data_IF_028586106726
#
_entry.id   IF_028586106726
#
_cell.length_a   1.000
_cell.length_b   1.000
_cell.length_c   1.000
_cell.angle_alpha   90.00
_cell.angle_beta   90.00
_cell.angle_gamma   90.00
#
_symmetry.space_group_name_H-M   'P 1'
#
loop_
_entity.id
_entity.type
_entity.pdbx_description
1 polymer ?
#
# COMPACT_ATOMS: atom_id res chain seq x y z
N UNK A 1 22.27 24.15 13.90
CA UNK A 1 23.36 23.44 12.64
C UNK A 1 23.79 24.06 11.94
N UNK A 2 22.63 24.50 10.87
CA UNK A 2 23.41 25.55 10.08
C UNK A 2 24.07 26.63 10.08
N UNK A 3 24.24 27.63 10.85
CA UNK A 3 24.92 28.54 11.10
C UNK A 3 26.60 28.29 11.61
N UNK A 4 26.17 27.02 11.96
CA UNK A 4 27.61 27.05 12.44
C UNK A 4 28.49 26.53 11.30
N UNK A 5 27.88 25.22 10.73
CA UNK A 5 28.30 24.81 9.41
C UNK A 5 28.71 26.26 8.38
N UNK A 6 28.06 27.07 8.59
CA UNK A 6 28.27 28.23 7.75
C UNK A 6 29.49 29.20 7.68
N UNK A 7 29.99 29.58 9.29
CA UNK A 7 30.69 29.80 9.55
C UNK A 7 32.24 29.33 9.03
N UNK A 8 32.10 28.00 9.08
CA UNK A 8 33.04 26.93 9.41
C UNK A 8 33.96 26.73 7.98
N UNK A 9 32.80 26.87 7.47
CA UNK A 9 33.06 27.10 5.45
C UNK A 9 33.40 28.36 5.24
N UNK A 10 33.17 29.50 5.62
CA UNK A 10 33.79 30.79 5.32
C UNK A 10 35.42 30.64 5.99
N UNK A 11 35.82 30.30 6.62
CA UNK A 11 36.99 30.09 7.59
C UNK A 11 38.04 28.98 6.50
N UNK A 12 36.89 28.17 6.21
CA UNK A 12 37.75 27.46 5.52
C UNK A 12 38.29 28.04 3.87
N UNK A 13 37.35 28.84 3.02
CA UNK A 13 37.05 29.31 1.97
C UNK A 13 38.76 30.39 2.16
N UNK A 14 38.73 31.21 3.38
CA UNK A 14 39.91 32.10 4.25
C UNK A 14 40.90 31.49 4.43
N UNK A 15 40.89 30.12 4.39
CA UNK A 15 42.36 29.69 4.66
C UNK A 15 42.78 29.02 3.29
N UNK A 16 42.26 28.86 2.89
CA UNK A 16 42.31 28.69 0.96
C UNK A 16 42.62 29.23 0.38
N UNK A 17 42.05 30.39 0.66
CA UNK A 17 42.76 31.67 -0.11
C UNK A 17 44.09 32.52 0.03
N UNK A 18 44.53 32.60 1.97
CA UNK A 18 45.71 32.68 1.98
C UNK A 18 46.79 31.61 1.29
N UNK A 19 46.17 30.10 1.12
CA UNK A 19 47.65 29.29 1.01
C UNK A 19 47.70 29.75 -0.63
N UNK A 20 46.34 30.30 -1.32
CA UNK A 20 46.34 30.23 -2.65
C UNK A 20 47.49 31.66 -3.37
N UNK A 21 47.43 32.44 -2.17
CA UNK A 21 48.80 33.40 -2.42
C UNK A 21 50.08 33.52 -2.04
N UNK A 22 50.39 31.96 -1.02
CA UNK A 22 51.51 32.08 -0.73
C UNK A 22 52.24 31.19 -1.88
N UNK A 23 51.33 30.19 -2.41
CA UNK A 23 51.88 29.33 -3.45
C UNK A 23 51.71 29.15 -4.71
N UNK A 24 52.72 29.74 -5.57
CA UNK A 24 52.48 30.28 -7.23
C UNK A 24 52.73 29.08 -8.22
N UNK A 25 52.76 27.52 -7.40
CA UNK A 25 53.12 26.26 -8.16
C UNK A 25 52.16 26.28 -8.99
N UNK A 26 52.75 26.17 -10.71
CA UNK A 26 52.09 25.85 -11.81
C UNK A 26 52.10 24.03 -12.29
N UNK A 27 50.96 24.13 -12.82
CA UNK A 27 50.84 22.62 -13.10
C UNK A 27 49.70 22.61 -14.51
N UNK A 28 51.19 22.20 -15.74
CA UNK A 28 50.17 21.83 -17.29
C UNK A 28 49.56 20.60 -17.16
N UNK A 29 47.87 20.69 -17.78
CA UNK A 29 47.21 19.77 -17.63
C UNK A 29 47.14 19.86 -19.10
N UNK A 30 47.53 18.45 -19.65
CA UNK A 30 46.94 18.08 -21.31
C UNK A 30 46.06 17.43 -21.51
N UNK A 31 45.45 17.54 -22.58
CA UNK A 31 43.99 17.56 -22.47
C UNK A 31 43.82 16.48 -23.89
N UNK A 32 43.58 15.15 -23.93
CA UNK A 32 43.68 14.28 -24.55
C UNK A 32 43.22 15.12 -26.15
N UNK A 33 43.66 14.72 -27.01
CA UNK A 33 43.64 15.16 -28.60
C UNK A 33 43.57 17.27 -28.41
N UNK A 34 43.20 18.25 -27.40
CA UNK A 34 43.78 19.06 -27.14
C UNK A 34 45.01 19.87 -26.99
N UNK A 35 45.13 21.22 -26.48
CA UNK A 35 45.87 22.04 -26.00
C UNK A 35 46.51 21.53 -24.51
N UNK A 36 47.89 22.11 -24.55
CA UNK A 36 47.89 22.35 -23.11
C UNK A 36 47.83 23.31 -22.23
N UNK A 37 47.32 23.44 -20.82
CA UNK A 37 47.01 24.47 -20.21
C UNK A 37 47.65 24.78 -18.79
N UNK A 38 48.09 25.89 -18.54
CA UNK A 38 48.66 25.70 -17.23
C UNK A 38 48.17 26.71 -16.44
N UNK A 39 48.00 25.82 -15.09
CA UNK A 39 47.46 26.11 -14.08
C UNK A 39 47.62 26.31 -12.64
N UNK A 40 47.04 26.70 -11.45
CA UNK A 40 47.97 26.47 -10.27
C UNK A 40 47.32 25.53 -9.79
N UNK A 41 48.44 25.06 -8.97
CA UNK A 41 47.94 23.20 -8.06
C UNK A 41 46.55 23.78 -6.92
N UNK A 42 46.14 24.77 -6.90
CA UNK A 42 44.79 25.54 -5.87
C UNK A 42 43.69 25.40 -6.41
N UNK A 43 43.83 25.69 -7.68
CA UNK A 43 42.71 25.84 -8.28
C UNK A 43 42.47 24.48 -8.74
N UNK A 44 43.33 23.67 -8.93
CA UNK A 44 43.22 22.11 -9.14
C UNK A 44 42.03 21.77 -7.77
N UNK A 45 42.76 22.05 -6.92
CA UNK A 45 41.81 21.00 -5.46
C UNK A 45 40.98 21.87 -5.07
N UNK A 46 40.64 23.33 -5.34
CA UNK A 46 39.54 24.08 -4.86
C UNK A 46 38.61 23.30 -6.13
N UNK A 47 38.44 23.07 -7.57
CA UNK A 47 37.89 22.47 -8.07
C UNK A 47 37.47 21.06 -7.78
N UNK A 48 38.28 20.28 -7.13
CA UNK A 48 38.02 18.57 -6.64
C UNK A 48 37.35 18.73 -5.37
N UNK A 49 37.28 20.13 -4.28
CA UNK A 49 36.21 20.95 -3.38
C UNK A 49 34.91 20.79 -3.86
N UNK A 50 35.21 21.44 -4.69
CA UNK A 50 33.60 21.89 -5.07
C UNK A 50 32.71 21.34 -5.97
N UNK A 51 33.65 20.11 -7.61
CA UNK A 51 32.88 19.09 -7.78
C UNK A 51 32.22 18.17 -6.64
N UNK A 52 32.82 17.79 -5.71
CA UNK A 52 32.63 16.85 -4.21
C UNK A 52 32.04 18.43 -3.70
N UNK A 53 31.41 18.74 -3.08
CA UNK A 53 30.52 19.46 -2.97
C UNK A 53 29.03 19.33 -3.40
N UNK A 54 29.22 19.52 -4.80
CA UNK A 54 28.27 19.38 -5.86
C UNK A 54 27.85 18.09 -5.96
N UNK A 55 28.10 17.20 -6.03
CA UNK A 55 27.94 15.56 -6.00
C UNK A 55 27.34 15.27 -4.57
N UNK A 56 27.61 15.70 -3.58
CA UNK A 56 27.08 15.68 -2.34
C UNK A 56 25.91 16.11 -2.36
N UNK A 57 25.60 17.60 -2.70
CA UNK A 57 24.46 18.40 -2.68
C UNK A 57 23.20 17.53 -3.63
N UNK A 58 23.94 17.17 -4.77
CA UNK A 58 22.90 16.28 -5.67
C UNK A 58 22.63 14.85 -4.89
N UNK A 59 23.08 14.22 -4.42
CA UNK A 59 22.99 13.07 -3.26
C UNK A 59 22.15 13.23 -2.27
N UNK A 60 22.38 14.32 -1.70
CA UNK A 60 21.41 14.80 -0.49
C UNK A 60 19.78 15.60 -1.57
N UNK A 61 19.81 16.28 -2.54
CA UNK A 61 18.66 16.36 -2.93
C UNK A 61 17.65 15.11 -3.32
N UNK A 62 18.67 14.21 -3.93
CA UNK A 62 17.65 13.28 -4.30
C UNK A 62 17.66 12.51 -2.74
N UNK A 63 18.13 12.20 -1.96
CA UNK A 63 17.53 11.13 -0.82
C UNK A 63 16.17 12.17 -0.32
N UNK A 64 16.83 13.22 -0.18
CA UNK A 64 15.55 14.40 0.40
C UNK A 64 14.14 14.44 0.21
N UNK A 65 14.33 14.47 -1.42
CA UNK A 65 12.96 14.23 -2.00
C UNK A 65 12.42 13.16 -2.16
N UNK A 66 13.07 11.86 -2.32
CA UNK A 66 12.70 10.48 -2.04
C UNK A 66 12.17 10.39 -0.35
N UNK A 67 12.51 10.70 0.45
CA UNK A 67 12.06 11.12 2.23
C UNK A 67 10.76 11.76 1.95
N UNK A 68 10.58 12.71 1.17
CA UNK A 68 9.32 13.32 1.13
C UNK A 68 8.18 13.06 0.28
N UNK A 69 8.59 12.01 -0.66
CA UNK A 69 7.63 11.58 -1.94
C UNK A 69 6.90 10.36 -0.76
N UNK A 70 7.98 9.69 -0.03
CA UNK A 70 8.02 8.36 0.65
C UNK A 70 6.72 8.63 1.70
N UNK A 71 6.88 10.17 2.36
CA UNK A 71 5.84 10.55 3.64
C UNK A 71 4.85 11.10 3.12
N UNK A 72 4.73 11.80 2.05
CA UNK A 72 3.44 11.99 1.50
C UNK A 72 2.78 10.78 1.15
N UNK A 73 3.23 9.49 -0.08
CA UNK A 73 2.75 8.23 -0.02
C UNK A 73 2.22 7.27 1.36
N UNK A 74 2.77 7.41 2.56
CA UNK A 74 2.83 7.38 3.62
C UNK A 74 1.01 8.22 3.88
N UNK A 75 1.36 9.17 3.99
CA UNK A 75 -0.03 9.88 4.68
C UNK A 75 -1.01 9.71 3.62
N UNK A 76 -1.16 9.80 2.29
CA UNK A 76 -2.43 9.35 1.35
C UNK A 76 -2.99 8.08 2.04
N UNK A 77 -1.81 6.97 2.06
CA UNK A 77 -2.28 5.60 2.69
C UNK A 77 -3.14 5.67 3.93
N UNK A 78 -2.48 6.66 4.73
CA UNK A 78 -3.18 6.49 6.15
C UNK A 78 -4.28 6.70 6.11
N UNK A 79 -4.34 8.28 5.01
CA UNK A 79 -5.95 9.11 4.94
C UNK A 79 -7.02 8.00 4.58
N UNK A 80 -6.76 7.19 3.45
CA UNK A 80 -7.59 6.81 2.41
C UNK A 80 -7.91 5.69 3.87
N UNK A 81 -7.21 4.83 4.22
CA UNK A 81 -7.04 3.57 5.40
C UNK A 81 -8.47 4.51 6.71
N UNK A 82 -8.06 5.31 7.04
CA UNK A 82 -8.90 5.91 7.83
C UNK A 82 -10.38 6.23 7.30
N UNK A 83 -10.66 7.17 6.09
CA UNK A 83 -11.95 6.88 5.56
C UNK A 83 -12.30 5.54 4.97
N UNK A 84 -11.56 4.43 4.68
CA UNK A 84 -12.49 3.39 4.44
C UNK A 84 -12.95 2.79 5.80
N UNK A 85 -12.27 3.00 7.30
CA UNK A 85 -12.31 2.66 8.27
C UNK A 85 -14.14 3.30 8.68
N UNK A 86 -14.27 4.50 8.62
CA UNK A 86 -14.93 5.96 8.88
C UNK A 86 -16.55 5.04 7.96
N UNK A 87 -16.41 4.93 6.63
CA UNK A 87 -17.65 4.37 5.95
C UNK A 87 -17.60 2.98 6.36
N UNK A 88 -17.29 2.11 6.61
CA UNK A 88 -17.48 0.52 7.18
C UNK A 88 -17.87 0.88 8.72
N UNK A 89 -17.48 1.78 9.39
CA UNK A 89 -18.32 1.91 10.73
C UNK A 89 -19.61 2.50 10.42
N UNK A 90 -19.55 3.78 9.34
CA UNK A 90 -21.26 3.71 8.81
C UNK A 90 -21.98 3.33 8.52
N UNK A 91 -21.50 2.33 7.64
CA UNK A 91 -22.05 1.10 7.16
C UNK A 91 -22.46 -0.09 8.22
N UNK A 92 -22.07 -0.68 9.66
CA UNK A 92 -22.27 -0.91 10.37
C UNK A 92 -23.27 -0.44 11.20
N UNK A 93 -23.50 0.77 11.56
CA UNK A 93 -24.15 1.53 12.19
C UNK A 93 -25.57 1.58 11.57
N UNK A 94 -25.60 1.90 9.93
CA UNK A 94 -26.91 1.73 9.38
C UNK A 94 -27.78 0.33 9.20
N UNK A 95 -26.40 -0.94 9.41
CA UNK A 95 -26.84 -1.95 9.61
C UNK A 95 -27.51 -2.42 10.65
N UNK A 96 -27.13 -2.11 11.84
CA UNK A 96 -27.66 -2.11 13.05
C UNK A 96 -28.93 -1.01 13.09
N UNK A 97 -28.99 -0.12 12.41
CA UNK A 97 -30.52 0.28 12.38
C UNK A 97 -31.60 -0.02 11.66
N UNK A 98 -30.92 -1.64 10.46
CA UNK A 98 -31.99 -1.47 9.72
C UNK A 98 -32.03 -0.26 8.36
N UNK A 99 -31.08 0.36 8.28
CA UNK A 99 -31.30 0.81 7.10
C UNK A 99 -30.20 0.56 5.75
N UNK A 100 -30.93 -0.26 5.22
CA UNK A 100 -30.31 -1.30 4.00
C UNK A 100 -29.57 -0.36 2.84
N UNK A 101 -30.66 0.98 2.83
CA UNK A 101 -29.69 1.73 1.36
C UNK A 101 -28.36 2.20 1.58
N UNK A 102 -28.65 3.16 2.96
CA UNK A 102 -27.24 3.62 3.65
C UNK A 102 -26.37 2.82 3.82
N UNK A 103 -26.39 1.39 4.29
CA UNK A 103 -25.38 0.29 4.35
C UNK A 103 -24.88 0.28 3.35
N UNK A 104 -25.70 0.02 2.11
CA UNK A 104 -25.35 -0.76 0.48
C UNK A 104 -24.57 0.87 0.09
N UNK A 105 -24.90 1.83 0.34
CA UNK A 105 -24.09 2.89 -0.35
C UNK A 105 -22.54 3.10 0.38
N UNK A 106 -22.76 3.03 1.54
CA UNK A 106 -21.24 3.28 2.53
C UNK A 106 -20.81 1.99 2.15
N UNK A 107 -21.17 0.81 1.98
CA UNK A 107 -20.03 -0.64 1.32
C UNK A 107 -19.59 -0.43 -0.05
N UNK A 108 -20.80 0.13 -1.08
CA UNK A 108 -20.28 0.40 -2.44
C UNK A 108 -19.01 1.36 -2.36
N UNK A 109 -19.15 2.49 -1.40
CA UNK A 109 -18.44 3.51 -1.41
C UNK A 109 -16.88 3.24 -1.26
N UNK A 110 -16.94 2.22 -0.21
CA UNK A 110 -15.36 1.17 0.12
C UNK A 110 -15.17 0.64 -0.88
N UNK A 111 -15.45 -0.26 -1.63
CA UNK A 111 -15.01 -0.92 -3.00
C UNK A 111 -14.74 0.01 -3.93
N UNK A 112 -15.76 1.14 -4.28
CA UNK A 112 -14.71 2.25 -5.01
C UNK A 112 -13.31 2.50 -4.90
N UNK A 113 -12.99 2.52 -3.30
CA UNK A 113 -11.68 2.82 -2.92
C UNK A 113 -10.62 1.22 -2.69
N UNK A 114 -11.28 0.70 -2.11
CA UNK A 114 -10.49 -1.07 -2.32
C UNK A 114 -11.51 -2.07 -2.98
N UNK A 115 -11.01 -2.33 -4.35
CA UNK A 115 -12.22 -2.92 -4.43
C UNK A 115 -12.50 -4.30 -4.61
N UNK A 116 -11.17 -4.98 -3.57
CA UNK A 116 -11.32 -6.08 -2.83
C UNK A 116 -11.50 -5.98 -1.35
N UNK A 117 -11.80 -5.36 -0.73
CA UNK A 117 -12.22 -5.19 0.65
C UNK A 117 -13.33 -6.58 1.13
N UNK A 118 -12.44 -7.52 1.96
CA UNK A 118 -13.26 -8.34 1.92
C UNK A 118 -14.63 -8.27 2.85
N UNK A 119 -14.33 -7.53 3.44
CA UNK A 119 -15.82 -7.64 4.63
C UNK A 119 -16.82 -6.99 3.67
N UNK A 120 -16.04 -5.29 2.93
CA UNK A 120 -17.69 -5.02 2.33
C UNK A 120 -18.03 -6.07 1.36
N UNK A 121 -17.61 -6.67 0.36
CA UNK A 121 -17.97 -7.61 -0.43
C UNK A 121 -18.82 -8.85 0.54
N UNK A 122 -19.02 -8.86 1.79
CA UNK A 122 -19.26 -9.96 2.43
C UNK A 122 -21.08 -9.47 2.78
N UNK A 123 -20.34 -8.53 2.87
CA UNK A 123 -21.86 -7.60 3.62
C UNK A 123 -22.87 -7.21 2.86
N UNK A 124 -22.35 -6.84 1.14
CA UNK A 124 -23.19 -6.56 0.11
C UNK A 124 -23.56 -8.30 -0.30
N UNK A 125 -23.11 -8.74 -0.56
CA UNK A 125 -23.31 -10.53 -0.54
C UNK A 125 -24.33 -10.74 0.10
N UNK A 126 -24.39 -10.60 1.81
CA UNK A 126 -25.10 -10.75 2.48
C UNK A 126 -27.00 -10.10 2.09
N UNK A 127 -26.62 -8.86 1.73
CA UNK A 127 -27.94 -7.66 1.91
C UNK A 127 -28.55 -8.47 0.55
N UNK A 128 -27.57 -8.18 -0.66
CA UNK A 128 -28.27 -8.93 -1.74
C UNK A 128 -28.78 -10.36 -1.55
N UNK A 129 -28.25 -11.41 -0.24
CA UNK A 129 -28.67 -12.56 -0.41
C UNK A 129 -30.24 -12.21 0.70
N UNK A 130 -30.26 -11.88 1.19
CA UNK A 130 -31.64 -10.95 1.93
C UNK A 130 -32.79 -10.62 1.30
N UNK A 131 -32.34 -9.88 0.07
CA UNK A 131 -33.06 -9.25 -0.96
C UNK A 131 -33.71 -10.49 -1.51
N UNK A 132 -33.10 -11.81 -1.45
CA UNK A 132 -33.20 -12.65 -2.97
C UNK A 132 -32.93 -12.24 -4.33
N UNK A 133 -31.98 -11.27 -4.10
CA UNK A 133 -30.63 -11.28 -5.31
C UNK A 133 -29.67 -11.97 -5.40
N UNK A 134 -30.16 -13.41 -5.79
CA UNK A 134 -29.04 -14.59 -5.48
C UNK A 134 -27.81 -14.37 -6.61
N UNK A 135 -28.23 -13.94 -7.70
CA UNK A 135 -27.06 -13.82 -8.99
C UNK A 135 -26.49 -12.32 -8.31
N UNK A 136 -26.66 -11.27 -7.68
CA UNK A 136 -25.67 -10.05 -7.31
C UNK A 136 -24.84 -10.83 -5.92
N UNK A 137 -25.69 -11.48 -5.15
CA UNK A 137 -25.00 -12.17 -4.01
C UNK A 137 -23.89 -13.05 -4.45
N UNK A 138 -24.05 -13.61 -5.32
CA UNK A 138 -23.37 -14.87 -5.89
C UNK A 138 -21.63 -13.97 -6.70
N UNK A 139 -22.07 -12.96 -7.27
CA UNK A 139 -21.11 -11.88 -7.70
C UNK A 139 -20.02 -11.58 -6.57
N UNK A 140 -20.53 -10.93 -5.86
CA UNK A 140 -19.64 -10.51 -4.46
C UNK A 140 -19.05 -11.44 -3.61
N UNK A 141 -19.69 -12.70 -3.42
CA UNK A 141 -18.93 -13.64 -3.24
C UNK A 141 -17.84 -13.90 -3.67
N UNK A 142 -18.45 -14.53 -5.10
CA UNK A 142 -17.19 -14.67 -5.34
C UNK A 142 -15.69 -13.83 -5.71
N UNK A 143 -15.98 -12.66 -5.53
CA UNK A 143 -15.17 -11.76 -5.94
C UNK A 143 -14.44 -11.75 -4.38
N UNK A 144 -15.16 -12.22 -3.12
CA UNK A 144 -14.42 -12.01 -1.85
C UNK A 144 -13.50 -13.27 -1.70
N UNK A 145 -13.89 -14.17 -2.43
CA UNK A 145 -13.38 -16.17 -2.66
C UNK A 145 -11.74 -16.09 -3.29
N UNK A 146 -12.34 -14.60 -4.47
CA UNK A 146 -11.05 -14.63 -5.41
C UNK A 146 -9.90 -14.31 -4.72
N UNK A 147 -10.43 -13.34 -3.67
CA UNK A 147 -9.15 -13.01 -2.55
C UNK A 147 -8.97 -13.20 -1.98
N UNK A 148 -9.80 -14.58 -1.29
CA UNK A 148 -9.02 -15.44 -0.29
C UNK A 148 -10.10 -16.98 -0.26
N UNK A 149 -9.51 -17.82 -0.81
CA UNK A 149 -10.02 -19.42 -0.67
C UNK A 149 -10.35 -20.12 0.29
N UNK A 150 -9.52 -19.97 0.99
CA UNK A 150 -9.39 -20.41 1.92
C UNK A 150 -10.35 -19.47 3.70
N UNK A 151 -10.70 -18.56 3.08
CA UNK A 151 -11.49 -17.79 4.42
C UNK A 151 -12.71 -18.25 4.33
N UNK A 152 -12.94 -19.44 5.50
CA UNK A 152 -14.42 -19.95 6.09
C UNK A 152 -15.36 -18.86 6.17
N UNK A 153 -15.39 -17.92 6.48
CA UNK A 153 -16.74 -16.83 6.44
C UNK A 153 -17.36 -16.71 5.04
N UNK A 154 -16.39 -16.92 3.86
CA UNK A 154 -16.42 -16.41 2.84
C UNK A 154 -17.71 -17.69 2.09
N UNK A 155 -16.62 -19.44 2.50
CA UNK A 155 -17.30 -20.53 1.94
C UNK A 155 -18.35 -20.72 3.05
N UNK A 156 -18.50 -20.18 3.89
CA UNK A 156 -19.88 -20.24 4.46
C UNK A 156 -20.93 -19.42 4.10
N UNK A 157 -20.69 -18.23 3.50
CA UNK A 157 -21.56 -17.48 2.67
C UNK A 157 -22.10 -17.98 1.33
N UNK A 158 -21.33 -18.63 0.44
CA UNK A 158 -21.11 -19.39 -0.49
C UNK A 158 -22.44 -20.43 -0.13
N UNK A 159 -21.94 -20.97 0.52
CA UNK A 159 -22.38 -22.58 1.01
C UNK A 159 -24.31 -21.44 1.49
N UNK A 160 -24.30 -21.14 2.34
CA UNK A 160 -25.66 -20.49 2.77
C UNK A 160 -26.56 -19.94 1.55
N UNK A 161 -26.03 -19.14 0.43
CA UNK A 161 -26.68 -18.95 -0.60
C UNK A 161 -26.72 -20.59 -1.67
N UNK A 162 -26.28 -21.65 -1.74
CA UNK A 162 -25.94 -22.84 -2.18
C UNK A 162 -27.25 -23.05 -1.64
N UNK A 163 -27.39 -23.62 -0.21
CA UNK A 163 -28.54 -23.98 0.33
C UNK A 163 -29.47 -23.20 0.22
N UNK A 164 -29.90 -21.99 0.40
CA UNK A 164 -31.12 -21.03 0.08
C UNK A 164 -31.55 -21.06 -1.82
N UNK A 165 -30.60 -21.70 -2.59
CA UNK A 165 -31.09 -22.03 -3.97
C UNK A 165 -31.19 -23.55 -4.36
N UNK A 166 -31.38 -23.97 -3.24
CA UNK A 166 -31.77 -25.52 -3.34
C UNK A 166 -30.35 -26.37 -4.04
N UNK A 167 -28.79 -26.29 -4.00
CA UNK A 167 -28.10 -26.45 -5.22
C UNK A 167 -26.83 -26.90 -3.63
N UNK A 168 -27.86 -28.51 -3.07
CA UNK A 168 -27.29 -29.03 -2.27
C UNK A 168 -26.13 -29.56 -2.02
N UNK A 169 -26.20 -30.63 -3.60
CA UNK A 169 -24.49 -30.56 -3.73
C UNK A 169 -23.25 -29.62 -3.68
N UNK A 170 -23.67 -28.53 -4.08
CA UNK A 170 -22.85 -27.43 -4.72
C UNK A 170 -22.68 -27.00 -2.82
N UNK A 171 -23.53 -27.04 -2.01
CA UNK A 171 -23.30 -26.28 -0.75
C UNK A 171 -22.36 -27.42 -0.14
N UNK A 172 -22.50 -29.02 -0.13
CA UNK A 172 -22.00 -29.88 0.00
C UNK A 172 -20.66 -29.88 -0.27
N UNK A 173 -20.29 -29.25 -1.40
CA UNK A 173 -18.78 -29.28 -1.86
C UNK A 173 -17.70 -27.71 -1.11
N UNK A 174 -18.73 -26.83 -0.91
CA UNK A 174 -18.26 -26.11 0.29
C UNK A 174 -17.98 -25.97 1.67
N UNK A 175 -18.70 -27.05 2.22
CA UNK A 175 -18.96 -27.61 3.68
C UNK A 175 -17.71 -28.84 3.33
N UNK A 176 -17.37 -29.26 2.92
CA UNK A 176 -15.92 -30.36 2.77
C UNK A 176 -14.69 -29.37 3.01
N UNK A 177 -14.68 -28.30 2.09
CA UNK A 177 -13.50 -27.37 1.95
C UNK A 177 -13.48 -26.76 3.38
N UNK A 178 -14.38 -26.53 3.66
CA UNK A 178 -14.31 -25.72 5.30
C UNK A 178 -13.67 -26.65 6.34
N UNK A 179 -14.32 -28.42 6.20
CA UNK A 179 -13.58 -29.11 6.88
C UNK A 179 -12.80 -29.56 6.51
N UNK A 180 -11.76 -29.24 5.36
CA UNK A 180 -10.61 -29.85 5.15
C UNK A 180 -9.32 -28.36 5.83
N UNK A 181 -10.35 -27.32 5.97
CA UNK A 181 -9.09 -26.42 6.80
C UNK A 181 -9.45 -26.48 8.67
N UNK A 182 -10.62 -26.96 9.01
CA UNK A 182 -10.78 -27.20 10.04
C UNK A 182 -11.89 -28.38 10.22
N UNK A 183 -11.47 -29.32 10.40
CA UNK A 183 -11.96 -31.11 10.83
C UNK A 183 -12.91 -30.60 11.18
N UNK A 184 -12.62 -29.68 12.84
CA UNK A 184 -13.17 -30.00 13.82
C UNK A 184 -14.50 -29.25 14.18
N UNK A 185 -14.91 -27.99 12.41
CA UNK A 185 -15.53 -27.13 12.71
C UNK A 185 -17.28 -27.69 12.91
N UNK A 186 -17.46 -27.25 14.15
CA UNK A 186 -18.61 -27.52 14.64
C UNK A 186 -20.50 -27.62 13.80
N UNK A 187 -19.90 -26.08 13.60
CA UNK A 187 -20.96 -25.17 11.90
C UNK A 187 -20.94 -26.12 10.81
N UNK A 188 -19.87 -26.43 10.41
CA UNK A 188 -19.47 -27.32 9.02
C UNK A 188 -20.28 -28.52 9.22
N UNK A 189 -19.87 -29.37 10.22
CA UNK A 189 -20.31 -30.44 10.41
C UNK A 189 -22.01 -31.04 10.65
N UNK A 190 -22.78 -29.64 11.49
CA UNK A 190 -23.98 -29.74 11.51
C UNK A 190 -24.46 -29.49 10.32
N UNK A 191 -24.38 -28.47 9.35
CA UNK A 191 -24.56 -27.80 8.25
C UNK A 191 -24.61 -29.62 7.13
N UNK A 192 -23.61 -30.17 7.49
CA UNK A 192 -23.09 -30.92 6.48
C UNK A 192 -24.07 -32.57 6.86
N UNK A 193 -24.16 -32.89 8.29
CA UNK A 193 -25.54 -33.64 8.46
C UNK A 193 -26.86 -33.46 8.27
N UNK A 194 -27.41 -31.91 8.24
CA UNK A 194 -28.56 -31.63 7.80
C UNK A 194 -29.04 -32.01 6.20
N UNK A 195 -28.20 -31.41 5.62
CA UNK A 195 -27.72 -31.53 3.96
C UNK A 195 -27.88 -32.74 4.08
N UNK A 196 -27.32 -33.86 4.28
CA UNK A 196 -27.18 -35.51 4.30
C UNK A 196 -28.63 -36.55 4.49
N UNK A 197 -29.14 -35.51 5.31
CA UNK A 197 -30.49 -36.04 6.20
C UNK A 197 -31.78 -35.67 5.37
N UNK A 198 -31.56 -34.75 3.97
CA UNK A 198 -32.43 -34.45 3.22
C UNK A 198 -32.83 -35.17 1.94
N UNK A 199 -31.61 -36.05 1.55
CA UNK A 199 -31.72 -36.76 0.35
C UNK A 199 -32.36 -38.23 1.16
#
# INVERSE_FOLDING_TARGET
MGKIAIFIFILFLAGLGGLAYVNQEITTIKIPFGDAYETSKIALILFSCVAGALAMLVVFTIRDTKRFIDNLQYQRKQKKEARVQEMYSKALNALLAHNEDEAKEALEGILAEEPKHLDALLRLGDIASAEEEYQKAMSFYNKAFASNQQNPEVLFSLENLMEKTGRWAEALNYIEKILDIDTDNLSALYKKRAILERD
#
